data_IF_653857576101
#
_entry.id   IF_653857576101
#
_cell.length_a   1.000
_cell.length_b   1.000
_cell.length_c   1.000
_cell.angle_alpha   90.00
_cell.angle_beta   90.00
_cell.angle_gamma   90.00
#
_symmetry.space_group_name_H-M   'P 1'
#
loop_
_entity.id
_entity.type
_entity.pdbx_description
1 polymer ?
#
# COMPACT_ATOMS: atom_id res chain seq x y z
N UNK A 1 37.86 -6.27 -26.84
CA UNK A 1 37.20 -7.20 -26.05
C UNK A 1 37.10 -8.56 -26.74
N UNK A 2 37.71 -10.16 -26.57
CA UNK A 2 37.57 -11.11 -27.30
C UNK A 2 36.18 -11.73 -26.71
N UNK A 3 35.41 -12.22 -27.18
CA UNK A 3 34.25 -13.48 -26.76
C UNK A 3 35.11 -14.20 -26.28
N UNK A 4 35.75 -14.89 -26.53
CA UNK A 4 36.49 -16.04 -25.83
C UNK A 4 36.83 -15.92 -24.35
N UNK A 5 37.32 -14.84 -24.25
CA UNK A 5 37.42 -14.11 -22.79
C UNK A 5 36.75 -13.85 -21.79
N UNK A 6 35.68 -13.53 -21.96
CA UNK A 6 34.12 -12.63 -21.66
C UNK A 6 33.68 -13.58 -20.44
N UNK A 7 33.80 -14.94 -20.48
CA UNK A 7 32.67 -15.75 -19.14
C UNK A 7 31.33 -15.91 -19.64
N UNK A 8 31.58 -15.88 -20.93
CA UNK A 8 29.69 -15.59 -21.84
C UNK A 8 29.54 -17.46 -22.15
N UNK A 9 28.37 -17.36 -21.23
CA UNK A 9 27.67 -18.65 -21.20
C UNK A 9 26.10 -18.49 -21.34
N UNK A 10 25.90 -19.11 -22.03
CA UNK A 10 24.41 -19.17 -23.33
C UNK A 10 23.92 -20.56 -22.55
N UNK A 11 22.73 -20.55 -22.29
CA UNK A 11 21.38 -21.46 -22.18
C UNK A 11 21.03 -21.77 -23.37
N UNK A 12 20.21 -23.13 -24.13
CA UNK A 12 19.75 -23.27 -25.62
C UNK A 12 18.36 -23.43 -24.55
N UNK A 13 17.85 -23.64 -23.52
CA UNK A 13 16.82 -23.87 -23.09
C UNK A 13 16.33 -22.59 -21.90
N UNK A 14 14.75 -22.37 -21.95
CA UNK A 14 14.52 -21.11 -20.81
C UNK A 14 14.49 -21.93 -19.74
N UNK A 15 15.32 -21.10 -18.41
CA UNK A 15 15.29 -22.07 -17.04
C UNK A 15 13.68 -22.08 -16.75
N UNK A 16 13.56 -23.06 -16.02
CA UNK A 16 12.26 -23.32 -15.57
C UNK A 16 11.55 -22.54 -14.09
N UNK A 17 12.56 -21.61 -13.93
CA UNK A 17 12.47 -20.70 -12.39
C UNK A 17 12.01 -19.17 -13.40
N UNK A 18 12.26 -18.89 -14.99
CA UNK A 18 11.89 -17.84 -15.33
C UNK A 18 10.68 -17.65 -15.84
N UNK A 19 9.89 -17.23 -15.61
CA UNK A 19 8.48 -16.83 -15.60
C UNK A 19 8.43 -15.41 -17.21
N UNK A 20 8.82 -14.66 -16.83
CA UNK A 20 8.90 -13.09 -17.89
C UNK A 20 10.14 -13.18 -18.40
N UNK A 21 9.59 -12.80 -20.31
CA UNK A 21 10.62 -12.46 -21.43
C UNK A 21 11.78 -11.90 -20.85
N UNK A 22 12.03 -10.85 -19.83
CA UNK A 22 12.87 -10.36 -19.61
C UNK A 22 14.05 -11.00 -18.71
N UNK A 23 13.71 -11.87 -17.64
CA UNK A 23 14.19 -12.50 -17.08
C UNK A 23 14.89 -13.73 -17.38
N UNK A 24 13.98 -14.78 -18.98
CA UNK A 24 14.48 -15.81 -19.86
C UNK A 24 15.66 -15.01 -20.94
N UNK A 25 15.61 -13.89 -20.99
CA UNK A 25 16.50 -13.46 -22.16
C UNK A 25 17.87 -13.13 -20.71
N UNK A 26 18.09 -12.67 -19.63
CA UNK A 26 19.03 -12.57 -19.52
C UNK A 26 19.75 -13.92 -18.67
N UNK A 27 19.17 -14.69 -18.18
CA UNK A 27 19.33 -16.19 -17.86
C UNK A 27 20.14 -16.46 -19.28
N UNK A 28 19.65 -16.69 -20.23
CA UNK A 28 19.86 -17.89 -21.42
C UNK A 28 21.32 -16.67 -22.05
N UNK A 29 20.82 -14.97 -22.45
CA UNK A 29 22.16 -14.58 -22.76
C UNK A 29 23.78 -14.81 -21.88
N UNK A 30 23.42 -15.27 -20.68
CA UNK A 30 24.71 -14.86 -19.73
C UNK A 30 25.17 -13.85 -19.43
N UNK A 31 24.06 -13.51 -18.83
CA UNK A 31 24.11 -11.81 -18.32
C UNK A 31 23.97 -11.63 -16.50
N UNK A 32 23.36 -12.73 -16.09
CA UNK A 32 23.22 -13.01 -14.93
C UNK A 32 22.82 -14.35 -14.86
N UNK A 33 23.58 -14.80 -13.47
CA UNK A 33 22.91 -15.92 -12.63
C UNK A 33 22.42 -15.75 -11.20
N UNK A 34 21.08 -16.79 -11.11
CA UNK A 34 20.70 -16.91 -10.05
C UNK A 34 21.49 -17.63 -8.94
N UNK A 35 21.52 -16.99 -7.83
CA UNK A 35 22.37 -17.73 -6.39
C UNK A 35 21.34 -18.12 -5.07
N UNK A 36 20.40 -17.04 -5.22
CA UNK A 36 19.31 -17.55 -4.20
C UNK A 36 17.99 -17.02 -4.90
N UNK A 37 16.84 -17.12 -4.81
CA UNK A 37 15.40 -16.45 -4.68
C UNK A 37 15.92 -15.20 -4.15
N UNK A 38 15.93 -14.04 -5.47
CA UNK A 38 15.77 -12.72 -5.21
C UNK A 38 17.42 -11.92 -5.28
N UNK A 39 18.19 -13.35 -5.32
CA UNK A 39 19.63 -12.65 -5.28
C UNK A 39 20.21 -13.09 -6.39
N UNK A 40 21.08 -12.45 -7.01
CA UNK A 40 21.97 -12.35 -8.37
C UNK A 40 23.09 -12.29 -8.97
N UNK A 41 23.83 -12.85 -9.53
CA UNK A 41 25.28 -12.20 -9.67
C UNK A 41 25.69 -11.31 -11.19
N UNK A 42 25.96 -10.45 -10.60
CA UNK A 42 25.99 -9.70 -12.83
C UNK A 42 26.98 -9.97 -13.07
N UNK A 43 26.79 -10.99 -14.48
CA UNK A 43 28.27 -11.12 -15.24
C UNK A 43 28.51 -10.00 -16.02
N UNK A 44 30.37 -10.35 -16.26
CA UNK A 44 30.70 -9.02 -17.04
C UNK A 44 29.84 -8.42 -17.84
N UNK A 45 29.34 -9.16 -18.97
CA UNK A 45 28.35 -8.35 -20.01
C UNK A 45 27.09 -7.83 -19.62
N UNK A 46 26.55 -7.91 -18.74
CA UNK A 46 25.93 -7.44 -17.58
C UNK A 46 26.19 -6.09 -16.96
N UNK A 47 27.43 -6.59 -15.89
CA UNK A 47 28.00 -5.12 -15.20
C UNK A 47 28.13 -4.18 -16.21
N UNK A 48 28.82 -4.43 -17.06
CA UNK A 48 29.01 -3.43 -18.54
C UNK A 48 27.82 -2.64 -18.69
N UNK A 49 26.59 -3.03 -18.94
CA UNK A 49 24.94 -2.78 -19.49
C UNK A 49 24.59 -1.93 -18.09
N UNK A 50 25.02 -2.34 -16.75
CA UNK A 50 24.27 -1.59 -15.96
C UNK A 50 25.56 -0.55 -15.51
N UNK A 51 26.87 -0.48 -15.82
CA UNK A 51 27.04 0.68 -15.68
C UNK A 51 27.16 1.95 -16.85
N UNK A 52 26.89 1.32 -18.02
CA UNK A 52 26.24 2.30 -18.93
C UNK A 52 24.81 3.44 -18.67
N UNK A 53 24.18 2.62 -17.83
CA UNK A 53 22.97 2.84 -17.36
C UNK A 53 23.20 3.71 -16.61
N UNK A 54 24.32 3.72 -15.36
CA UNK A 54 24.52 3.89 -14.29
C UNK A 54 24.85 5.62 -14.94
N UNK A 55 25.68 5.70 -15.30
CA UNK A 55 26.55 6.17 -16.57
C UNK A 55 25.33 7.73 -17.03
N UNK A 56 24.57 7.13 -17.42
CA UNK A 56 23.18 7.76 -18.24
C UNK A 56 22.66 8.40 -16.73
N UNK A 57 22.33 7.85 -16.05
CA UNK A 57 21.53 8.34 -14.69
C UNK A 57 22.69 9.47 -14.27
N UNK A 58 23.53 9.42 -13.74
CA UNK A 58 24.73 9.96 -13.65
C UNK A 58 25.13 11.94 -14.16
N UNK A 59 24.82 11.88 -15.51
CA UNK A 59 24.88 12.88 -16.29
C UNK A 59 23.47 13.48 -16.37
N UNK A 60 22.19 13.19 -16.61
CA UNK A 60 21.45 13.58 -15.96
C UNK A 60 20.77 14.40 -14.70
N UNK A 61 21.22 13.40 -13.51
CA UNK A 61 21.18 13.94 -12.06
C UNK A 61 22.66 15.53 -11.81
N UNK A 62 23.69 14.78 -12.79
CA UNK A 62 24.49 16.47 -12.44
C UNK A 62 24.08 17.45 -13.18
N UNK A 63 23.20 17.05 -14.18
CA UNK A 63 22.84 18.29 -15.42
C UNK A 63 21.83 18.89 -13.95
N UNK A 64 21.22 18.10 -13.01
CA UNK A 64 19.97 18.68 -12.48
C UNK A 64 20.17 19.53 -11.56
N UNK A 65 21.53 19.48 -11.16
CA UNK A 65 22.35 20.29 -9.85
C UNK A 65 22.36 19.40 -8.93
N UNK A 66 22.44 18.22 -8.94
CA UNK A 66 22.32 17.51 -7.93
C UNK A 66 24.15 16.68 -7.90
N UNK A 67 24.01 16.64 -6.19
CA UNK A 67 25.44 16.26 -6.06
C UNK A 67 25.83 14.73 -5.68
N UNK A 68 26.81 13.84 -6.19
CA UNK A 68 26.73 11.99 -6.23
C UNK A 68 27.62 12.06 -4.34
N UNK A 69 26.69 11.14 -3.45
CA UNK A 69 27.41 10.97 -2.60
C UNK A 69 27.69 9.40 -2.73
N UNK A 70 27.86 8.75 -1.27
CA UNK A 70 28.00 7.69 -1.30
C UNK A 70 27.80 7.36 0.74
N UNK A 71 26.48 6.79 0.54
CA UNK A 71 26.13 6.45 2.20
C UNK A 71 26.56 5.05 2.79
N UNK A 72 26.83 4.83 3.85
CA UNK A 72 26.92 3.59 4.67
C UNK A 72 25.84 2.68 4.49
N UNK A 73 25.90 1.38 4.05
CA UNK A 73 24.88 0.50 3.97
C UNK A 73 24.61 -0.07 5.70
N UNK A 74 25.16 -0.53 6.38
CA UNK A 74 25.10 -0.39 7.35
C UNK A 74 24.64 0.21 8.58
N UNK A 75 23.16 0.28 8.66
CA UNK A 75 22.33 1.57 9.42
C UNK A 75 22.09 1.14 10.74
N UNK A 76 22.87 2.11 11.94
CA UNK A 76 22.66 1.87 13.35
C UNK A 76 20.70 1.82 13.79
N UNK A 77 20.13 0.87 14.23
CA UNK A 77 18.81 0.82 14.65
C UNK A 77 18.42 2.17 15.05
N UNK A 78 19.15 2.83 16.41
CA UNK A 78 19.21 3.94 16.39
C UNK A 78 18.68 5.54 15.52
N UNK A 79 18.72 5.42 14.56
CA UNK A 79 18.30 6.07 13.57
C UNK A 79 17.22 5.93 13.15
N UNK A 80 16.49 4.51 12.55
CA UNK A 80 15.21 3.73 12.72
C UNK A 80 14.21 4.17 14.01
N UNK A 81 14.95 4.17 14.81
CA UNK A 81 14.23 4.28 16.04
C UNK A 81 13.61 5.58 16.67
N UNK A 82 14.63 6.43 16.23
CA UNK A 82 14.44 7.82 15.95
C UNK A 82 13.38 8.32 15.17
N UNK A 83 13.44 8.19 14.01
CA UNK A 83 12.31 8.27 13.06
C UNK A 83 10.75 7.16 13.41
N UNK A 84 10.93 6.42 14.22
CA UNK A 84 9.41 5.67 14.44
C UNK A 84 9.53 4.34 13.24
N UNK A 85 10.25 4.31 12.39
CA UNK A 85 10.25 3.60 11.55
C UNK A 85 10.89 1.73 12.00
N UNK A 86 11.74 1.76 12.92
CA UNK A 86 12.59 0.50 13.02
C UNK A 86 11.47 -0.75 13.08
N UNK A 87 10.48 -0.61 14.03
CA UNK A 87 9.23 -1.43 14.18
C UNK A 87 8.50 -2.11 12.71
N UNK A 88 7.90 -0.86 12.08
CA UNK A 88 7.34 -1.17 10.86
C UNK A 88 8.39 -1.71 9.59
N UNK A 89 9.70 -1.83 9.83
CA UNK A 89 10.64 -1.87 8.66
C UNK A 89 11.05 -3.66 9.09
N UNK A 90 11.36 -3.96 10.25
CA UNK A 90 11.84 -4.93 11.26
C UNK A 90 10.98 -6.37 11.53
N UNK A 91 9.78 -5.78 11.97
CA UNK A 91 8.49 -6.90 12.55
C UNK A 91 7.68 -6.95 11.80
N UNK A 92 7.14 -8.06 11.79
CA UNK A 92 5.98 -8.71 11.03
C UNK A 92 6.51 -9.10 9.31
N UNK A 93 6.05 -8.23 8.52
CA UNK A 93 6.13 -7.83 7.00
C UNK A 93 7.28 -7.27 6.65
N UNK A 94 7.67 -6.48 7.59
CA UNK A 94 8.72 -5.78 7.58
C UNK A 94 9.98 -6.36 6.76
N UNK A 95 10.71 -5.07 5.63
CA UNK A 95 11.09 -5.24 4.44
C UNK A 95 12.84 -5.42 4.75
N UNK A 96 13.33 -4.62 6.03
CA UNK A 96 14.44 -5.06 6.31
C UNK A 96 15.09 -6.29 6.85
N UNK A 97 16.29 -6.35 6.21
CA UNK A 97 17.24 -7.42 6.80
C UNK A 97 18.08 -6.34 8.42
N UNK A 98 17.64 -7.05 9.43
CA UNK A 98 18.67 -6.97 11.06
C UNK A 98 19.62 -7.77 11.12
N UNK A 99 20.70 -6.96 12.05
CA UNK A 99 21.78 -7.98 12.42
C UNK A 99 22.30 -7.71 13.79
N UNK A 100 22.51 -8.64 14.79
CA UNK A 100 23.84 -7.87 15.56
C UNK A 100 24.88 -8.11 15.60
N UNK A 101 25.94 -6.69 16.03
CA UNK A 101 26.98 -7.06 15.96
C UNK A 101 27.65 -7.68 16.96
N UNK A 102 29.21 -8.12 17.01
CA UNK A 102 29.95 -8.25 18.33
C UNK A 102 29.47 -8.06 19.72
N UNK A 103 28.86 -6.36 19.46
CA UNK A 103 28.48 -5.50 20.74
C UNK A 103 27.76 -5.55 21.21
N UNK A 104 26.66 -6.26 20.37
CA UNK A 104 24.87 -5.95 20.67
C UNK A 104 24.21 -5.13 20.08
N UNK A 105 24.97 -4.67 19.84
CA UNK A 105 24.30 -3.34 18.71
C UNK A 105 23.35 -3.82 17.41
N UNK A 106 22.59 -3.59 17.39
CA UNK A 106 21.34 -3.42 16.80
C UNK A 106 21.79 -2.96 15.47
N UNK A 107 21.58 -3.56 14.50
CA UNK A 107 22.09 -2.76 13.02
C UNK A 107 21.30 -3.34 11.19
N UNK A 108 20.60 -2.55 10.31
CA UNK A 108 19.88 -2.70 9.49
C UNK A 108 20.91 -2.78 8.15
N UNK A 109 20.92 -3.44 7.01
CA UNK A 109 20.86 -3.38 5.99
C UNK A 109 20.20 -2.61 5.05
N UNK A 110 20.34 -0.71 5.08
CA UNK A 110 19.51 -0.16 4.30
C UNK A 110 18.98 -0.22 3.28
N UNK A 111 17.44 -0.42 3.33
CA UNK A 111 16.35 -0.57 2.11
C UNK A 111 16.33 0.64 1.78
N UNK A 112 16.81 2.05 2.22
CA UNK A 112 16.60 3.13 2.12
C UNK A 112 17.81 3.94 2.51
N UNK A 113 17.78 5.73 2.39
CA UNK A 113 18.75 5.93 3.43
C UNK A 113 18.35 7.27 4.14
N UNK A 114 16.44 7.64 3.99
CA UNK A 114 16.16 8.98 4.34
C UNK A 114 16.34 9.20 5.84
N UNK A 115 16.78 8.48 6.96
CA UNK A 115 17.36 8.42 8.13
C UNK A 115 19.01 9.01 8.21
N UNK A 116 19.49 7.82 7.75
CA UNK A 116 21.25 8.49 7.20
C UNK A 116 21.25 10.24 6.53
N UNK A 117 20.36 10.18 5.63
CA UNK A 117 20.82 11.52 4.84
C UNK A 117 20.31 12.33 5.83
N UNK A 118 19.36 13.02 6.79
CA UNK A 118 18.59 13.90 7.54
C UNK A 118 19.62 14.19 8.50
N UNK A 119 20.10 12.59 9.26
CA UNK A 119 21.16 12.82 9.63
C UNK A 119 22.50 13.67 10.05
N UNK A 120 23.01 13.23 8.45
CA UNK A 120 23.93 13.92 7.82
C UNK A 120 24.09 15.54 7.69
N UNK A 121 22.43 15.66 6.90
CA UNK A 121 21.95 16.89 6.59
C UNK A 121 22.08 17.54 7.87
N UNK A 122 21.00 17.20 8.71
CA UNK A 122 21.09 17.71 10.25
C UNK A 122 22.51 18.23 10.89
N UNK A 123 23.58 17.79 10.61
CA UNK A 123 24.49 17.76 10.97
C UNK A 123 26.07 19.08 10.25
N UNK A 124 25.56 18.57 9.37
CA UNK A 124 26.68 19.77 8.09
C UNK A 124 25.60 20.75 7.50
N UNK A 125 24.37 20.98 7.84
CA UNK A 125 23.57 22.12 6.81
C UNK A 125 23.94 23.16 8.20
N UNK A 126 24.08 24.55 8.09
CA UNK A 126 24.21 25.36 9.64
C UNK A 126 23.91 26.54 9.22
N UNK A 127 23.45 26.63 7.92
CA UNK A 127 22.33 28.13 7.39
C UNK A 127 22.03 27.51 6.25
N UNK A 128 20.62 28.51 6.16
CA UNK A 128 19.80 28.25 5.14
C UNK A 128 20.14 29.09 3.62
N UNK A 129 21.48 29.52 3.49
CA UNK A 129 21.78 29.95 2.41
C UNK A 129 22.54 29.02 1.78
N UNK A 130 22.81 27.93 2.72
CA UNK A 130 23.42 26.28 2.11
C UNK A 130 22.65 25.54 1.53
N UNK A 131 20.82 26.27 1.42
CA UNK A 131 19.92 25.55 0.37
C UNK A 131 19.60 26.22 -0.85
N UNK A 132 18.92 25.53 -1.80
CA UNK A 132 18.47 24.14 -1.66
C UNK A 132 19.86 23.14 -1.57
N UNK A 133 20.15 22.06 -1.53
CA UNK A 133 21.03 20.62 -1.66
C UNK A 133 20.46 19.75 -1.84
N UNK A 134 20.61 19.16 -3.13
CA UNK A 134 20.49 17.95 -3.80
C UNK A 134 21.50 17.09 -3.67
N UNK A 135 21.80 15.65 -2.98
CA UNK A 135 22.29 14.55 -2.50
C UNK A 135 21.50 13.71 -3.59
N UNK A 136 22.59 12.59 -4.49
CA UNK A 136 22.00 11.45 -4.82
C UNK A 136 23.12 9.99 -4.72
N UNK A 137 23.04 9.50 -4.75
CA UNK A 137 23.87 7.52 -4.75
C UNK A 137 23.52 6.95 -5.93
N UNK A 138 24.52 6.37 -6.78
CA UNK A 138 24.07 4.95 -6.91
C UNK A 138 25.03 3.83 -5.95
N UNK A 139 23.84 3.02 -5.46
CA UNK A 139 24.13 2.23 -4.65
C UNK A 139 23.00 0.81 -4.48
N UNK A 140 23.96 -0.42 -3.98
CA UNK A 140 23.60 -1.43 -3.25
C UNK A 140 22.20 -1.09 -2.51
N UNK A 141 20.59 -1.28 -2.57
CA UNK A 141 19.81 -1.55 -1.38
C UNK A 141 19.57 -3.22 -1.29
N UNK A 142 18.86 -3.40 0.13
CA UNK A 142 18.37 -4.76 0.37
C UNK A 142 17.23 -4.48 1.01
N UNK A 143 16.22 -5.44 0.26
CA UNK A 143 15.03 -5.50 1.07
C UNK A 143 14.75 -7.13 1.18
N UNK A 144 14.32 -7.24 2.42
CA UNK A 144 13.75 -9.09 2.48
C UNK A 144 12.47 -9.36 2.30
N UNK A 145 12.33 -9.34 0.95
CA UNK A 145 11.36 -9.33 -0.53
C UNK A 145 10.68 -11.27 0.48
N UNK A 146 9.72 -10.82 0.86
CA UNK A 146 8.42 -12.42 1.14
C UNK A 146 8.77 -13.14 0.18
N UNK A 147 8.11 -12.30 -1.63
CA UNK A 147 8.17 -13.43 -2.82
C UNK A 147 8.73 -12.33 -3.83
N UNK A 148 10.56 -12.51 -3.76
CA UNK A 148 11.24 -12.79 -4.73
C UNK A 148 10.56 -12.81 -6.12
N UNK A 149 10.75 -11.98 -7.33
CA UNK A 149 10.11 -12.66 -8.26
C UNK A 149 10.31 -11.84 -9.66
N UNK A 150 10.34 -12.20 -10.75
CA UNK A 150 10.45 -12.02 -11.95
C UNK A 150 12.28 -10.95 -12.34
N UNK A 151 13.32 -12.22 -12.26
CA UNK A 151 14.41 -11.77 -11.96
C UNK A 151 15.36 -10.44 -11.32
N UNK A 152 15.27 -9.46 -12.33
CA UNK A 152 15.58 -8.08 -11.36
C UNK A 152 14.89 -7.03 -11.41
N UNK A 153 13.38 -7.59 -11.59
CA UNK A 153 12.46 -6.53 -11.02
C UNK A 153 11.87 -6.79 -9.45
N UNK A 154 11.98 -7.78 -8.94
CA UNK A 154 11.37 -7.87 -7.60
C UNK A 154 12.99 -8.42 -6.84
N UNK A 155 13.77 -8.03 -6.58
CA UNK A 155 15.23 -8.82 -5.80
C UNK A 155 15.41 -8.66 -4.64
N UNK A 156 15.75 -9.27 -3.33
CA UNK A 156 16.40 -9.26 -2.21
C UNK A 156 17.59 -8.24 -2.22
N UNK A 157 18.85 -8.20 -3.33
CA UNK A 157 19.72 -7.58 -3.46
C UNK A 157 19.83 -6.83 -4.78
N UNK A 158 19.91 -4.96 -4.92
CA UNK A 158 19.65 -4.66 -6.34
C UNK A 158 20.40 -3.12 -6.00
N UNK A 159 20.57 -3.01 -7.33
CA UNK A 159 21.60 -1.62 -7.28
C UNK A 159 20.49 -0.16 -7.14
N UNK A 160 20.00 1.03 -6.66
CA UNK A 160 19.24 1.87 -7.08
C UNK A 160 19.73 3.46 -7.14
N UNK A 161 19.37 3.92 -7.99
CA UNK A 161 19.42 5.71 -7.73
C UNK A 161 18.30 5.95 -6.87
N UNK A 162 18.88 6.64 -5.42
CA UNK A 162 18.27 7.50 -4.67
C UNK A 162 18.76 8.38 -4.53
N UNK A 163 17.78 9.76 -4.40
CA UNK A 163 18.12 11.44 -4.05
C UNK A 163 17.55 12.01 -3.07
N UNK A 164 18.02 13.17 -2.60
CA UNK A 164 17.43 13.51 -1.23
C UNK A 164 17.88 14.97 -1.67
N UNK A 165 16.59 15.75 -1.32
CA UNK A 165 16.81 17.03 -1.61
C UNK A 165 16.36 17.85 -0.27
N UNK A 166 17.13 19.12 0.37
CA UNK A 166 16.65 19.76 1.24
C UNK A 166 16.56 21.40 0.97
N UNK A 167 15.18 21.79 1.47
CA UNK A 167 14.84 23.20 1.08
C UNK A 167 14.53 24.70 1.89
N UNK A 168 14.60 25.36 1.89
CA UNK A 168 14.16 26.30 2.76
C UNK A 168 12.67 26.22 2.50
N UNK A 169 11.67 26.64 1.59
CA UNK A 169 10.29 26.68 1.39
C UNK A 169 9.81 25.60 0.76
N UNK A 170 8.38 25.43 0.33
CA UNK A 170 7.69 24.75 -0.31
C UNK A 170 8.28 25.12 -1.86
N UNK A 171 8.15 26.34 -2.29
CA UNK A 171 8.08 26.65 -3.79
C UNK A 171 9.70 26.21 -4.20
N UNK A 172 10.64 26.36 -3.81
CA UNK A 172 11.91 25.53 -3.84
C UNK A 172 11.63 24.49 -4.20
N UNK A 173 11.23 23.57 -3.36
CA UNK A 173 11.10 21.89 -3.18
C UNK A 173 10.34 21.62 -4.51
N UNK A 174 9.45 22.32 -5.05
CA UNK A 174 8.39 22.34 -6.05
C UNK A 174 9.25 22.07 -7.39
N UNK A 175 10.20 23.08 -7.43
CA UNK A 175 11.18 23.70 -8.77
C UNK A 175 11.84 22.23 -8.53
N UNK A 176 12.75 21.96 -7.56
CA UNK A 176 13.79 20.61 -7.88
C UNK A 176 12.89 19.73 -7.95
N UNK A 177 11.68 19.46 -7.65
CA UNK A 177 10.71 18.15 -8.17
C UNK A 177 10.11 18.21 -9.40
N UNK A 178 10.09 19.59 -10.14
CA UNK A 178 9.63 19.65 -11.43
C UNK A 178 11.37 19.68 -12.42
N UNK A 179 12.26 19.60 -11.72
CA UNK A 179 14.02 19.21 -12.38
C UNK A 179 14.09 17.81 -12.08
N UNK A 180 13.38 16.94 -11.33
CA UNK A 180 13.78 15.53 -11.50
C UNK A 180 13.02 15.09 -11.96
N UNK A 181 11.73 15.51 -12.06
CA UNK A 181 10.90 14.72 -13.55
C UNK A 181 11.15 14.85 -14.84
N UNK A 182 11.89 16.31 -15.13
CA UNK A 182 12.57 16.44 -16.14
C UNK A 182 13.45 15.66 -16.22
N UNK A 183 14.59 14.98 -15.28
CA UNK A 183 15.85 13.98 -15.37
C UNK A 183 15.24 13.21 -15.78
N UNK A 184 14.24 12.46 -15.38
CA UNK A 184 13.87 10.87 -15.76
C UNK A 184 13.12 10.99 -16.51
N UNK A 185 12.44 11.58 -17.21
CA UNK A 185 11.95 12.01 -18.83
C UNK A 185 12.78 11.48 -19.59
N UNK A 186 14.06 12.43 -19.37
CA UNK A 186 15.61 12.14 -19.81
C UNK A 186 15.71 11.08 -20.12
N UNK A 187 16.14 10.32 -18.83
CA UNK A 187 16.85 9.41 -18.03
C UNK A 187 16.05 7.93 -19.50
N UNK A 188 15.22 7.77 -18.93
CA UNK A 188 13.93 6.68 -19.97
C UNK A 188 14.03 7.29 -21.44
N UNK A 189 14.05 8.12 -21.65
CA UNK A 189 14.32 8.31 -23.34
C UNK A 189 15.89 8.22 -23.73
N UNK A 190 16.46 8.35 -22.85
CA UNK A 190 18.16 8.14 -23.25
C UNK A 190 18.65 6.05 -23.44
N UNK A 191 17.68 5.92 -22.19
CA UNK A 191 17.75 4.40 -21.78
C UNK A 191 16.83 3.52 -23.35
N UNK A 192 15.92 4.41 -24.16
CA UNK A 192 15.15 3.67 -24.95
C UNK A 192 13.71 3.46 -24.79
N UNK A 193 13.42 3.71 -23.73
CA UNK A 193 12.20 3.47 -22.99
C UNK A 193 10.97 4.94 -23.26
N UNK A 194 9.60 4.11 -23.47
CA UNK A 194 8.65 5.03 -22.97
C UNK A 194 8.08 5.31 -22.02
N UNK A 195 8.23 5.61 -21.20
CA UNK A 195 7.62 6.20 -19.68
C UNK A 195 6.08 6.79 -19.50
N UNK A 196 5.39 6.56 -19.04
CA UNK A 196 4.43 7.63 -18.78
C UNK A 196 4.64 7.68 -17.32
N UNK A 197 4.49 9.00 -16.70
CA UNK A 197 4.41 9.33 -15.10
C UNK A 197 3.07 9.45 -14.95
N UNK A 198 2.36 8.57 -13.66
CA UNK A 198 1.26 8.55 -13.42
C UNK A 198 1.40 8.84 -11.93
N UNK A 199 0.17 9.16 -11.50
CA UNK A 199 -0.05 9.58 -10.09
C UNK A 199 0.23 8.12 -9.01
N UNK A 200 1.14 8.23 -8.09
CA UNK A 200 0.94 7.24 -7.25
C UNK A 200 0.76 7.83 -5.73
N UNK A 201 0.43 6.14 -5.22
CA UNK A 201 0.32 6.36 -3.37
C UNK A 201 1.65 6.64 -3.02
N UNK A 202 2.44 7.49 -1.60
CA UNK A 202 3.79 7.44 -1.30
C UNK A 202 3.83 6.77 -0.42
N UNK A 203 2.79 5.80 -0.25
CA UNK A 203 3.52 4.37 0.63
C UNK A 203 3.80 4.46 2.03
N UNK A 204 4.55 3.35 3.04
CA UNK A 204 5.40 3.74 4.33
C UNK A 204 6.08 4.43 4.15
N UNK A 205 6.87 5.25 3.15
CA UNK A 205 7.58 6.88 2.92
C UNK A 205 7.35 7.87 3.53
N UNK A 206 5.66 7.57 3.30
CA UNK A 206 4.51 8.84 3.38
C UNK A 206 5.39 10.26 2.84
N UNK A 207 4.55 11.50 2.52
CA UNK A 207 4.22 12.20 1.66
C UNK A 207 2.77 13.27 0.90
N UNK A 208 3.17 13.82 0.74
CA UNK A 208 1.69 14.27 0.31
C UNK A 208 1.57 14.24 -1.67
N UNK A 209 2.53 14.20 -2.19
CA UNK A 209 2.80 13.88 -3.73
C UNK A 209 3.43 12.78 -4.04
N UNK A 210 3.44 12.10 -4.55
CA UNK A 210 4.20 10.75 -5.62
C UNK A 210 3.79 10.73 -6.78
N UNK A 211 4.83 10.39 -7.62
CA UNK A 211 4.56 9.97 -8.72
C UNK A 211 5.35 8.59 -9.32
N UNK A 212 4.92 7.96 -10.23
CA UNK A 212 5.92 6.85 -10.59
C UNK A 212 5.93 6.53 -12.01
N UNK A 213 7.42 6.59 -13.01
CA UNK A 213 7.22 6.66 -14.52
C UNK A 213 7.33 5.02 -14.52
N UNK A 214 6.20 4.58 -15.41
CA UNK A 214 6.14 3.03 -15.76
C UNK A 214 5.92 2.85 -16.73
N UNK A 215 6.62 1.93 -17.63
CA UNK A 215 6.59 1.39 -19.15
C UNK A 215 5.81 0.62 -19.32
N UNK A 216 4.46 0.84 -20.14
CA UNK A 216 3.27 -0.20 -20.30
C UNK A 216 3.65 -1.83 -20.62
N UNK A 217 3.56 -2.87 -20.52
CA UNK A 217 3.70 -4.26 -21.54
C UNK A 217 3.27 -5.24 -20.45
N UNK A 218 2.48 -6.41 -21.01
CA UNK A 218 1.29 -7.36 -20.97
C UNK A 218 2.38 -7.96 -19.79
N UNK A 219 3.74 -7.78 -19.19
CA UNK A 219 4.10 -8.94 -18.21
C UNK A 219 3.90 -7.98 -17.12
N UNK A 220 3.60 -6.76 -17.21
CA UNK A 220 3.67 -5.21 -16.25
C UNK A 220 2.78 -6.39 -14.64
N UNK A 221 3.36 -6.00 -13.63
CA UNK A 221 2.91 -5.94 -12.13
C UNK A 221 1.58 -5.56 -11.93
N UNK A 222 1.52 -3.83 -12.22
CA UNK A 222 0.34 -2.43 -11.67
C UNK A 222 -0.25 -2.79 -12.81
N UNK A 223 -1.62 -2.05 -12.86
CA UNK A 223 -2.53 -2.06 -13.11
C UNK A 223 -2.07 -0.16 -13.44
N UNK A 224 -2.28 0.29 -14.55
CA UNK A 224 -2.75 1.81 -15.19
C UNK A 224 -4.05 2.43 -15.35
N UNK A 225 -4.43 3.11 -14.68
CA UNK A 225 -5.55 3.74 -15.05
C UNK A 225 -5.64 5.07 -16.28
N UNK A 226 -5.76 5.16 -16.76
CA UNK A 226 -5.40 6.68 -17.69
C UNK A 226 -6.85 7.21 -18.49
N UNK A 227 -7.37 8.49 -18.61
CA UNK A 227 -7.49 9.23 -19.44
C UNK A 227 -7.77 8.83 -20.98
N UNK A 228 -8.32 9.01 -22.24
CA UNK A 228 -8.02 8.63 -23.83
C UNK A 228 -7.69 9.43 -24.03
N UNK A 229 -7.41 10.62 -23.83
CA UNK A 229 -6.62 11.79 -24.04
C UNK A 229 -5.19 12.26 -23.49
N UNK A 230 -4.93 11.16 -22.30
CA UNK A 230 -3.86 11.40 -21.71
C UNK A 230 -3.38 12.33 -20.70
N UNK A 231 -4.90 12.89 -20.24
CA UNK A 231 -3.93 14.61 -19.46
C UNK A 231 -4.01 13.46 -17.75
N UNK A 232 -4.75 12.53 -17.57
CA UNK A 232 -4.77 11.89 -16.08
C UNK A 232 -4.22 10.27 -16.37
N UNK A 233 -3.66 10.00 -15.65
CA UNK A 233 -2.82 8.71 -15.14
C UNK A 233 -2.64 8.54 -13.58
N UNK A 234 -3.15 7.32 -13.35
CA UNK A 234 -2.79 6.91 -11.98
C UNK A 234 -2.45 5.42 -11.95
N UNK A 235 -1.89 4.66 -10.95
CA UNK A 235 -1.62 3.55 -10.35
C UNK A 235 -3.23 3.22 -9.94
N UNK A 236 -3.52 2.14 -9.83
CA UNK A 236 -4.68 1.82 -9.52
C UNK A 236 -4.87 1.81 -8.48
N UNK A 237 -3.62 1.51 -7.38
CA UNK A 237 -3.58 2.60 -5.73
C UNK A 237 -4.17 3.68 -4.99
N UNK A 238 -3.65 4.64 -5.96
CA UNK A 238 -3.80 6.39 -6.16
C UNK A 238 -5.43 6.37 -7.47
N UNK A 239 -5.91 5.58 -8.26
CA UNK A 239 -6.95 6.23 -9.02
C UNK A 239 -8.06 6.45 -8.37
N UNK A 240 -8.64 7.63 -9.50
CA UNK A 240 -10.21 8.34 -8.58
C UNK A 240 -10.57 8.07 -10.09
N UNK A 241 -12.16 7.75 -9.90
CA UNK A 241 -12.62 8.13 -10.83
C UNK A 241 -14.75 8.40 -10.47
N UNK A 242 -15.50 8.59 -11.38
CA UNK A 242 -16.72 8.69 -11.29
C UNK A 242 -17.26 7.00 -11.31
N UNK A 243 -18.22 6.03 -10.64
CA UNK A 243 -18.47 5.46 -10.53
C UNK A 243 -20.18 5.54 -11.72
N UNK A 244 -20.29 4.40 -12.62
CA UNK A 244 -21.62 4.50 -12.89
C UNK A 244 -22.88 4.71 -11.91
N UNK A 245 -23.66 5.38 -12.35
CA UNK A 245 -25.16 5.64 -11.67
C UNK A 245 -25.70 4.82 -10.79
N UNK A 246 -25.93 5.00 -9.87
CA UNK A 246 -26.71 3.49 -9.01
C UNK A 246 -28.13 3.70 -9.62
N UNK A 247 -28.85 2.40 -9.91
CA UNK A 247 -30.28 2.27 -10.62
C UNK A 247 -30.73 2.41 -9.07
N UNK A 248 -31.79 3.11 -9.17
CA UNK A 248 -33.37 3.17 -8.04
C UNK A 248 -33.52 1.83 -7.47
N UNK A 249 -34.03 1.69 -6.38
CA UNK A 249 -34.99 0.53 -6.12
C UNK A 249 -36.37 0.20 -6.80
N UNK A 250 -36.23 -1.26 -7.21
CA UNK A 250 -37.85 -1.51 -8.00
C UNK A 250 -39.05 -0.55 -7.41
N UNK A 251 -39.86 0.31 -8.22
CA UNK A 251 -41.00 0.46 -7.69
C UNK A 251 -42.09 -0.39 -6.66
N UNK A 252 -42.52 0.92 -5.59
CA UNK A 252 -43.40 -0.23 -4.66
C UNK A 252 -42.63 -0.61 -3.17
N UNK A 253 -41.36 -0.61 -3.33
CA UNK A 253 -40.35 -0.74 -2.19
C UNK A 253 -40.71 0.53 -1.39
N UNK A 254 -40.78 0.91 -0.35
CA UNK A 254 -41.10 1.70 0.95
C UNK A 254 -39.70 2.71 1.12
N UNK A 255 -39.67 3.63 0.52
CA UNK A 255 -37.97 4.52 0.81
C UNK A 255 -38.01 5.29 2.24
N UNK A 256 -36.74 5.69 2.65
CA UNK A 256 -36.27 5.96 4.10
C UNK A 256 -36.71 4.88 5.06
N UNK A 257 -36.18 5.96 6.46
CA UNK A 257 -36.12 4.93 7.63
C UNK A 257 -35.02 3.78 7.79
N UNK A 258 -35.89 3.34 8.47
CA UNK A 258 -34.58 1.53 9.02
C UNK A 258 -34.80 0.60 7.89
N UNK A 259 -35.62 0.96 7.01
CA UNK A 259 -36.16 -0.27 5.79
C UNK A 259 -37.31 -1.51 6.22
N UNK A 260 -37.37 -2.14 5.49
CA UNK A 260 -38.34 -3.28 5.80
C UNK A 260 -37.59 -4.39 5.56
N UNK A 261 -37.70 -5.46 6.83
CA UNK A 261 -36.91 -6.44 7.09
C UNK A 261 -37.21 -7.40 5.84
N UNK A 262 -36.52 -7.81 5.36
CA UNK A 262 -36.23 -9.04 4.48
C UNK A 262 -35.29 -10.80 4.94
N UNK A 263 -36.54 -11.51 4.52
CA UNK A 263 -35.55 -12.82 5.63
C UNK A 263 -34.94 -13.32 4.07
N UNK A 264 -33.49 -13.88 4.05
CA UNK A 264 -32.53 -13.83 3.43
C UNK A 264 -31.73 -15.19 4.00
N UNK A 265 -32.63 -16.29 4.29
CA UNK A 265 -31.17 -17.36 4.84
C UNK A 265 -30.30 -17.76 3.96
N UNK A 266 -29.43 -17.82 4.18
CA UNK A 266 -27.86 -18.04 3.51
C UNK A 266 -27.36 -17.57 2.79
N UNK A 267 -27.91 -16.59 2.76
CA UNK A 267 -27.27 -15.57 1.22
C UNK A 267 -27.14 -13.97 2.12
N UNK A 268 -25.75 -14.72 1.99
CA UNK A 268 -24.34 -13.63 2.74
C UNK A 268 -23.50 -13.10 1.54
N UNK A 269 -23.70 -13.02 0.49
CA UNK A 269 -23.21 -12.62 -0.43
C UNK A 269 -23.98 -12.02 -1.17
N UNK A 270 -23.59 -10.27 -2.21
CA UNK A 270 -23.93 -9.71 -3.04
C UNK A 270 -24.81 -10.70 -4.07
N UNK A 271 -23.67 -11.31 -4.75
CA UNK A 271 -24.47 -11.95 -5.80
C UNK A 271 -25.57 -12.71 -5.62
N UNK A 272 -25.42 -13.59 -4.25
CA UNK A 272 -26.66 -14.67 -3.68
C UNK A 272 -27.97 -13.45 -3.52
N UNK A 273 -28.04 -12.67 -3.60
CA UNK A 273 -29.05 -11.60 -2.83
C UNK A 273 -29.55 -10.94 -4.05
N UNK A 274 -28.93 -10.45 -5.07
CA UNK A 274 -29.05 -10.17 -6.26
C UNK A 274 -29.95 -10.77 -6.94
N UNK A 275 -29.30 -12.59 -7.41
CA UNK A 275 -29.77 -13.43 -7.80
C UNK A 275 -31.25 -13.74 -6.87
N UNK A 276 -31.28 -13.76 -6.08
CA UNK A 276 -32.61 -14.35 -5.20
C UNK A 276 -33.50 -13.55 -5.10
N UNK A 277 -33.31 -11.64 -5.25
CA UNK A 277 -34.69 -10.98 -4.81
C UNK A 277 -34.68 -10.33 -6.21
N UNK A 278 -34.08 -10.05 -7.11
CA UNK A 278 -33.58 -9.17 -8.25
C UNK A 278 -32.86 -7.69 -8.27
N UNK A 279 -32.32 -7.77 -7.39
CA UNK A 279 -31.93 -6.56 -6.50
C UNK A 279 -30.59 -6.31 -7.60
N UNK A 280 -29.70 -4.79 -7.59
CA UNK A 280 -28.56 -5.03 -8.59
C UNK A 280 -27.71 -4.57 -7.70
N UNK A 281 -26.07 -5.32 -7.55
CA UNK A 281 -25.31 -4.68 -6.58
C UNK A 281 -25.08 -3.41 -6.51
N UNK A 282 -25.26 -1.91 -7.42
CA UNK A 282 -25.32 -0.93 -7.38
C UNK A 282 -26.29 -0.05 -6.24
N UNK A 283 -27.48 -1.14 -6.15
CA UNK A 283 -28.80 -1.22 -4.99
C UNK A 283 -28.22 -1.16 -3.45
N UNK A 284 -26.84 -1.79 -3.27
CA UNK A 284 -26.85 -2.77 -2.04
C UNK A 284 -25.67 -1.56 -1.33
N UNK A 285 -25.72 -1.90 0.39
CA UNK A 285 -24.67 -1.07 0.69
C UNK A 285 -24.37 -2.66 1.36
N UNK A 286 -22.49 -2.81 1.27
CA UNK A 286 -22.10 -3.38 2.10
C UNK A 286 -21.13 -3.04 3.09
N UNK A 287 -21.21 -3.91 4.07
CA UNK A 287 -20.03 -3.74 5.32
C UNK A 287 -19.25 -4.76 5.50
N UNK A 288 -17.99 -3.75 5.69
CA UNK A 288 -16.77 -4.53 6.00
C UNK A 288 -16.17 -4.36 7.40
N UNK A 289 -16.15 -5.47 8.44
CA UNK A 289 -15.21 -5.35 9.54
C UNK A 289 -13.84 -5.56 10.10
N UNK A 290 -13.23 -4.75 9.75
CA UNK A 290 -11.61 -4.84 9.89
C UNK A 290 -11.31 -4.39 10.76
N UNK A 291 -9.76 -5.17 11.35
CA UNK A 291 -8.91 -4.38 12.73
C UNK A 291 -7.71 -3.40 12.11
N UNK A 292 -7.84 -2.40 12.30
CA UNK A 292 -6.68 -1.45 12.21
C UNK A 292 -5.76 -1.62 13.58
N UNK A 293 -4.09 -2.21 13.30
CA UNK A 293 -3.06 -2.27 14.28
C UNK A 293 -2.33 -1.64 14.47
N UNK A 294 -1.83 -0.56 15.32
CA UNK A 294 -0.69 0.54 15.57
C UNK A 294 0.47 0.24 16.60
N UNK A 295 1.28 0.52 16.10
CA UNK A 295 3.11 0.21 16.94
C UNK A 295 2.72 0.07 18.63
N UNK A 296 2.00 0.94 18.61
CA UNK A 296 1.45 1.37 20.21
C UNK A 296 0.82 0.60 20.64
N UNK A 297 0.57 -0.65 20.20
CA UNK A 297 -0.33 -0.93 20.34
C UNK A 297 -2.90 -1.59 20.86
N UNK A 298 -2.46 0.15 19.94
CA UNK A 298 -4.01 0.47 19.82
C UNK A 298 -4.40 -1.08 18.41
N UNK A 299 -5.46 -1.33 18.67
CA UNK A 299 -6.28 -2.07 18.36
C UNK A 299 -7.71 -1.28 17.83
N UNK A 300 -7.94 -1.04 16.64
CA UNK A 300 -8.94 -0.30 15.99
C UNK A 300 -10.19 -0.97 15.25
N UNK A 301 -11.43 -1.60 16.06
CA UNK A 301 -12.41 -2.10 14.79
C UNK A 301 -12.57 -1.00 13.91
N UNK A 302 -12.80 -1.48 12.40
CA UNK A 302 -13.43 -0.46 11.59
C UNK A 302 -14.66 -1.20 10.78
N UNK A 303 -15.80 -0.69 10.72
CA UNK A 303 -16.64 -0.99 9.90
C UNK A 303 -16.66 0.27 8.54
N UNK A 304 -16.59 -0.65 7.38
CA UNK A 304 -16.17 -0.10 6.37
C UNK A 304 -17.90 0.00 5.49
N UNK A 305 -18.49 0.98 4.81
CA UNK A 305 -19.16 1.26 3.90
C UNK A 305 -18.88 1.43 2.90
N UNK A 306 -19.60 0.10 1.70
CA UNK A 306 -19.16 0.75 0.32
C UNK A 306 -20.51 0.09 -0.54
N UNK A 307 -20.56 0.69 -1.56
CA UNK A 307 -21.45 0.51 -2.61
C UNK A 307 -21.62 -1.14 -2.70
N UNK A 308 -22.04 -1.95 -3.31
CA UNK A 308 -22.26 -3.32 -3.61
C UNK A 308 -21.34 -3.55 -4.71
N UNK A 309 -21.73 -2.21 -5.87
CA UNK A 309 -20.80 -3.21 -7.02
C UNK A 309 -19.05 -3.11 -6.48
N UNK A 310 -18.79 -1.87 -5.75
CA UNK A 310 -17.61 -1.42 -5.53
C UNK A 310 -16.74 -2.50 -5.10
N UNK A 311 -15.28 -2.54 -5.31
CA UNK A 311 -14.20 -2.84 -4.61
C UNK A 311 -13.53 -2.16 -3.36
N UNK A 312 -12.97 -2.74 -2.16
CA UNK A 312 -12.09 -1.90 -1.51
C UNK A 312 -10.95 -1.95 -1.82
N UNK A 313 -10.48 -0.55 -1.90
CA UNK A 313 -9.04 -0.30 -2.02
C UNK A 313 -8.34 -0.55 -0.56
N UNK A 314 -7.53 -1.22 -0.53
CA UNK A 314 -6.51 -1.52 1.01
C UNK A 314 -5.85 -0.22 1.12
N UNK A 315 -4.74 0.43 -0.08
CA UNK A 315 -3.95 1.27 0.66
C UNK A 315 -4.98 2.86 0.69
N UNK A 316 -5.67 3.29 0.08
CA UNK A 316 -6.88 4.20 0.46
C UNK A 316 -7.12 4.00 2.05
N UNK A 317 -7.83 2.85 2.29
CA UNK A 317 -8.21 2.45 3.61
C UNK A 317 -7.25 2.66 4.28
N UNK A 318 -6.05 2.34 4.07
CA UNK A 318 -4.63 2.50 5.08
C UNK A 318 -4.38 3.73 5.92
N UNK A 319 -4.67 4.68 4.21
CA UNK A 319 -3.69 6.30 4.31
C UNK A 319 -5.30 7.01 4.83
N UNK A 320 -6.22 6.37 5.09
CA UNK A 320 -7.70 6.91 6.15
C UNK A 320 -7.61 6.73 7.23
N UNK A 321 -6.78 5.54 7.76
CA UNK A 321 -6.89 5.46 9.22
C UNK A 321 -6.02 5.91 9.81
N UNK A 322 -4.79 6.44 8.66
CA UNK A 322 -3.50 6.81 9.46
C UNK A 322 -3.83 8.31 9.46
N UNK A 323 -4.29 8.88 8.31
CA UNK A 323 -4.98 10.48 8.48
C UNK A 323 -6.04 10.93 9.52
N UNK A 324 -6.27 9.44 10.87
CA UNK A 324 -7.72 10.22 11.57
C UNK A 324 -6.50 9.62 12.96
N UNK A 325 -5.69 8.53 13.16
CA UNK A 325 -5.27 7.89 14.02
C UNK A 325 -3.65 7.89 14.59
N UNK A 326 -2.87 8.48 12.99
CA UNK A 326 -1.53 7.72 13.19
C UNK A 326 -0.71 8.70 14.07
N UNK A 327 -1.15 10.65 13.73
CA UNK A 327 -0.63 11.60 14.67
C UNK A 327 -0.69 10.70 16.25
N UNK A 328 -1.61 9.81 16.52
CA UNK A 328 -2.04 9.76 18.13
C UNK A 328 -1.50 8.59 18.46
N UNK A 329 -0.94 7.29 17.51
CA UNK A 329 -0.88 6.26 17.88
C UNK A 329 0.70 5.61 16.57
N UNK A 330 0.92 6.66 16.40
CA UNK A 330 2.09 6.06 15.90
C UNK A 330 1.93 5.19 14.30
N UNK A 331 2.93 4.14 14.10
CA UNK A 331 3.07 3.04 12.49
C UNK A 331 1.39 2.54 12.74
N UNK A 332 1.19 2.53 11.57
CA UNK A 332 0.18 1.42 11.43
C UNK A 332 0.64 0.19 10.72
N UNK A 333 0.73 -0.93 11.66
CA UNK A 333 0.85 -2.33 10.87
C UNK A 333 0.32 -3.02 10.56
N UNK A 334 -0.76 -2.88 10.07
CA UNK A 334 -1.77 -3.21 9.04
C UNK A 334 -3.64 -3.02 9.24
N UNK A 335 -4.26 -3.25 8.29
CA UNK A 335 -5.54 -3.57 8.26
C UNK A 335 -6.22 -4.90 7.98
N UNK A 336 -6.78 -5.63 8.55
CA UNK A 336 -6.61 -6.81 7.92
C UNK A 336 -8.08 -7.33 8.74
N UNK A 337 -9.06 -8.08 7.73
CA UNK A 337 -10.23 -8.66 8.26
C UNK A 337 -10.63 -9.21 9.60
N UNK A 338 -11.67 -8.67 10.17
CA UNK A 338 -11.27 -9.41 11.61
C UNK A 338 -12.16 -10.86 11.48
N UNK A 339 -11.17 -11.52 12.02
CA UNK A 339 -10.92 -12.83 11.97
C UNK A 339 -10.85 -13.40 13.61
N UNK A 340 -11.64 -15.08 13.89
CA UNK A 340 -11.01 -15.63 14.87
C UNK A 340 -9.80 -15.64 15.29
N UNK A 341 -8.81 -15.76 14.07
CA UNK A 341 -7.59 -16.15 13.92
C UNK A 341 -6.86 -14.72 14.02
N UNK A 342 -6.81 -13.70 13.37
CA UNK A 342 -6.48 -12.62 13.96
C UNK A 342 -6.53 -12.17 15.23
N UNK A 343 -7.61 -12.46 16.37
CA UNK A 343 -7.67 -12.30 16.98
C UNK A 343 -7.35 -12.95 18.07
N UNK A 344 -6.89 -13.68 17.98
CA UNK A 344 -6.08 -14.99 18.74
C UNK A 344 -4.65 -14.88 18.27
N UNK A 345 -4.09 -14.63 17.12
CA UNK A 345 -2.68 -13.99 17.00
C UNK A 345 -2.05 -12.78 17.47
N UNK A 346 -3.75 -11.76 18.09
CA UNK A 346 -3.06 -10.39 18.94
C UNK A 346 -3.62 -10.48 20.45
N UNK A 347 -4.08 -11.84 20.79
CA UNK A 347 -3.91 -12.14 22.21
C UNK A 347 -5.50 -11.17 22.58
N UNK A 348 -6.33 -11.30 21.72
CA UNK A 348 -7.38 -10.72 21.90
C UNK A 348 -8.48 -11.79 22.19
N UNK A 349 -10.05 -11.32 23.18
CA UNK A 349 -11.06 -12.20 23.37
C UNK A 349 -12.10 -11.49 22.89
N UNK A 350 -12.63 -11.65 21.80
CA UNK A 350 -14.11 -10.99 21.48
C UNK A 350 -14.78 -12.12 20.19
N UNK A 351 -15.98 -12.60 21.02
CA UNK A 351 -16.69 -13.44 20.82
C UNK A 351 -17.26 -13.10 19.08
N UNK A 352 -16.76 -13.34 18.08
CA UNK A 352 -17.52 -12.96 16.87
C UNK A 352 -18.67 -14.06 16.79
N UNK A 353 -19.16 -14.99 17.11
CA UNK A 353 -20.04 -15.95 17.30
C UNK A 353 -20.86 -15.09 17.31
N UNK A 354 -21.05 -14.05 17.95
CA UNK A 354 -22.25 -13.29 18.57
C UNK A 354 -22.85 -11.88 16.97
N UNK A 355 -21.69 -12.05 16.39
CA UNK A 355 -21.88 -11.35 15.21
C UNK A 355 -22.47 -11.57 14.17
N UNK A 356 -23.20 -11.36 12.82
CA UNK A 356 -24.29 -11.81 11.88
C UNK A 356 -23.28 -11.83 10.52
N UNK A 357 -22.25 -12.39 10.62
CA UNK A 357 -21.12 -12.17 9.47
C UNK A 357 -21.89 -12.49 8.24
N UNK A 358 -21.80 -11.73 7.18
CA UNK A 358 -22.41 -11.76 5.86
C UNK A 358 -23.88 -11.15 6.19
N UNK A 359 -24.51 -10.27 6.95
CA UNK A 359 -25.61 -9.96 7.36
C UNK A 359 -25.32 -8.39 8.21
N UNK A 360 -23.95 -7.91 7.72
CA UNK A 360 -23.58 -6.66 8.86
C UNK A 360 -24.68 -5.43 8.03
N UNK A 361 -24.84 -4.68 8.80
CA UNK A 361 -25.70 -3.61 8.51
C UNK A 361 -24.73 -2.50 8.78
N UNK A 362 -24.84 -1.22 8.38
CA UNK A 362 -23.96 0.10 8.74
C UNK A 362 -23.96 0.36 10.28
N UNK A 363 -25.40 0.00 10.84
CA UNK A 363 -25.98 0.68 12.20
C UNK A 363 -25.64 -0.23 13.11
N UNK A 364 -24.40 -1.58 12.72
CA UNK A 364 -24.00 -2.44 13.88
C UNK A 364 -23.65 -1.82 14.87
N UNK A 365 -24.04 -2.02 16.09
CA UNK A 365 -24.41 -1.19 17.52
C UNK A 365 -22.47 -1.91 17.98
N UNK A 366 -21.75 -0.81 18.64
CA UNK A 366 -20.81 -0.93 19.05
C UNK A 366 -20.60 -1.45 20.63
N UNK A 367 -21.85 -1.99 21.27
CA UNK A 367 -21.80 -2.96 22.67
C UNK A 367 -21.06 -4.16 21.95
N UNK A 368 -21.50 -4.68 20.86
CA UNK A 368 -21.11 -5.80 20.20
C UNK A 368 -19.65 -6.21 20.56
N UNK A 369 -18.47 -5.12 20.85
CA UNK A 369 -17.13 -5.37 21.12
C UNK A 369 -17.01 -5.47 23.45
N UNK A 370 -18.30 -5.62 23.38
CA UNK A 370 -18.05 -6.05 24.73
C UNK A 370 -17.46 -5.25 25.49
N UNK A 371 -18.19 -4.89 27.19
CA UNK A 371 -17.66 -4.22 28.62
C UNK A 371 -16.36 -4.66 29.29
N UNK A 372 -16.10 -6.00 28.88
CA UNK A 372 -15.08 -6.20 29.88
C UNK A 372 -13.41 -5.96 29.08
N UNK A 373 -12.52 -5.89 30.87
CA UNK A 373 -11.42 -5.23 30.76
C UNK A 373 -10.38 -6.73 29.93
N UNK A 374 -10.25 -6.54 28.51
CA UNK A 374 -9.37 -7.36 28.46
C UNK A 374 -8.34 -7.78 28.91
N UNK A 375 -8.53 -8.69 29.81
CA UNK A 375 -7.62 -9.63 30.40
C UNK A 375 -6.62 -10.91 29.08
N UNK A 376 -5.25 -10.51 29.11
CA UNK A 376 -4.57 -10.75 27.99
C UNK A 376 -3.91 -11.75 28.55
N UNK A 377 -4.67 -13.27 28.95
CA UNK A 377 -3.52 -14.65 28.81
C UNK A 377 -2.63 -14.57 28.49
N UNK A 378 -1.33 -14.21 28.52
CA UNK A 378 -0.06 -14.18 27.17
C UNK A 378 0.40 -15.83 27.73
N UNK A 379 -0.24 -16.49 28.66
CA UNK A 379 0.39 -18.04 28.40
C UNK A 379 0.33 -18.88 27.21
N UNK A 380 -0.44 -18.89 26.39
CA UNK A 380 -0.24 -19.70 25.40
C UNK A 380 0.15 -19.00 24.35
N UNK A 381 0.65 -17.74 24.08
CA UNK A 381 1.13 -17.14 23.39
C UNK A 381 2.92 -17.34 23.21
N UNK A 382 3.43 -17.60 24.24
CA UNK A 382 4.66 -18.07 24.33
C UNK A 382 5.11 -19.54 24.56
N UNK A 383 4.32 -20.48 23.99
CA UNK A 383 4.49 -21.97 23.68
C UNK A 383 5.52 -22.38 22.29
N UNK A 384 5.02 -21.54 21.44
CA UNK A 384 6.11 -21.25 20.09
C UNK A 384 7.51 -20.69 19.98
N UNK A 385 7.98 -20.22 20.92
CA UNK A 385 9.31 -19.59 20.48
C UNK A 385 9.92 -19.19 21.64
N UNK A 386 10.72 -20.40 22.12
CA UNK A 386 11.77 -20.68 23.03
C UNK A 386 13.32 -19.97 22.27
N UNK A 387 13.40 -18.68 23.01
CA UNK A 387 14.62 -17.72 22.75
C UNK A 387 14.80 -16.46 22.35
N UNK A 388 13.34 -15.66 22.64
CA UNK A 388 13.89 -13.94 22.30
C UNK A 388 13.30 -13.04 23.35
N UNK A 389 14.49 -12.77 23.60
CA UNK A 389 13.84 -12.05 25.13
C UNK A 389 12.99 -10.23 24.79
N UNK A 390 11.92 -10.89 25.71
CA UNK A 390 10.80 -9.85 24.95
C UNK A 390 11.24 -8.54 25.73
N UNK A 391 11.36 -7.37 24.88
CA UNK A 391 11.55 -6.59 24.55
C UNK A 391 9.63 -6.21 24.82
N UNK A 392 9.65 -4.61 25.80
CA UNK A 392 8.09 -4.45 26.40
C UNK A 392 7.38 -4.15 25.45
N UNK A 393 6.44 -5.49 24.48
CA UNK A 393 6.21 -4.83 23.55
C UNK A 393 4.34 -4.00 24.24
N UNK A 394 4.10 -3.02 23.81
CA UNK A 394 2.83 -2.01 24.49
C UNK A 394 1.97 -3.87 24.63
N UNK A 395 0.75 -3.65 25.47
CA UNK A 395 -0.22 -4.15 25.90
C UNK A 395 -1.47 -4.07 24.86
N UNK A 396 -2.55 -4.79 23.74
CA UNK A 396 -3.00 -4.92 23.13
C UNK A 396 -3.82 -4.07 23.68
N UNK A 397 -4.35 -3.23 23.24
CA UNK A 397 -5.57 -2.26 23.50
C UNK A 397 -6.53 -2.33 22.61
N UNK A 398 -7.75 -2.76 22.67
CA UNK A 398 -8.72 -2.81 22.07
C UNK A 398 -9.98 -2.02 22.23
N UNK A 399 -10.11 -0.64 20.96
CA UNK A 399 -11.00 0.14 21.18
C UNK A 399 -11.84 -0.54 20.91
N UNK A 400 -13.39 -0.28 22.00
CA UNK A 400 -14.83 -0.03 22.31
C UNK A 400 -16.19 0.42 21.24
N UNK A 401 -15.30 0.75 20.32
CA UNK A 401 -16.26 1.92 19.41
C UNK A 401 -15.62 1.47 17.85
N UNK A 402 -16.42 1.42 17.07
CA UNK A 402 -15.96 1.25 15.22
C UNK A 402 -14.99 2.84 14.93
N UNK A 403 -14.60 2.48 13.88
CA UNK A 403 -14.34 3.51 13.32
C UNK A 403 -15.10 3.26 12.19
N UNK A 404 -15.84 4.44 11.72
CA UNK A 404 -16.94 3.89 10.99
C UNK A 404 -16.52 4.73 9.57
N UNK A 405 -15.87 4.17 8.46
CA UNK A 405 -15.60 4.94 7.01
C UNK A 405 -16.54 4.73 6.05
N UNK A 406 -16.72 5.56 5.29
CA UNK A 406 -18.04 5.35 4.27
C UNK A 406 -17.48 5.80 2.76
N UNK A 407 -17.78 5.05 1.88
CA UNK A 407 -17.58 5.56 0.54
C UNK A 407 -18.16 6.29 -0.05
N UNK A 408 -18.01 7.65 -0.70
CA UNK A 408 -18.77 8.90 -1.34
C UNK A 408 -19.86 7.55 -2.22
N UNK A 409 -19.97 6.90 -3.19
CA UNK A 409 -20.86 5.90 -3.75
C UNK A 409 -21.95 5.24 -2.86
N UNK A 410 -21.38 4.92 -1.57
CA UNK A 410 -22.73 4.30 -1.13
C UNK A 410 -23.16 5.65 0.01
N UNK A 411 -23.04 6.40 0.28
CA UNK A 411 -23.46 7.69 0.91
C UNK A 411 -24.52 8.46 -0.39
N UNK A 412 -23.87 8.08 -1.73
CA UNK A 412 -24.78 8.68 -2.80
C UNK A 412 -26.40 8.19 -2.60
N UNK A 413 -26.21 6.71 -1.91
CA UNK A 413 -27.67 5.77 -2.41
C UNK A 413 -28.59 6.97 -1.07
N UNK A 414 -29.72 7.16 -1.73
CA UNK A 414 -30.77 7.84 -0.52
C UNK A 414 -31.58 6.56 -0.37
N UNK A 415 -32.12 5.54 -0.92
CA UNK A 415 -32.75 3.88 -0.23
C UNK A 415 -31.58 2.97 -0.38
N UNK A 416 -31.52 2.15 -0.07
CA UNK A 416 -30.47 1.10 -0.49
C UNK A 416 -30.98 -0.52 0.31
N UNK A 417 -30.53 -1.32 -0.31
CA UNK A 417 -30.47 -2.51 0.69
C UNK A 417 -29.23 -2.84 1.43
N UNK A 418 -29.19 -3.64 2.90
CA UNK A 418 -28.12 -3.96 3.60
C UNK A 418 -29.02 -4.46 4.84
N UNK A 419 -27.39 -5.32 5.14
CA UNK A 419 -27.65 -6.35 6.68
C UNK A 419 -28.25 -4.89 6.95
N UNK A 420 -29.20 -6.98 8.12
CA UNK A 420 -30.35 -6.09 9.16
C UNK A 420 -29.41 -6.32 10.35
N UNK A 421 -28.02 -7.05 10.82
CA UNK A 421 -27.61 -7.12 12.17
C UNK A 421 -27.77 -8.26 13.17
N UNK A 422 -28.32 -8.83 12.27
CA UNK A 422 -29.09 -10.48 12.24
C UNK A 422 -28.88 -11.64 11.08
N UNK A 423 -28.47 -12.86 11.43
CA UNK A 423 -28.29 -13.76 10.69
C UNK A 423 -29.60 -13.84 10.09
N UNK A 424 -29.24 -14.11 8.58
CA UNK A 424 -30.81 -14.53 7.67
C UNK A 424 -31.45 -13.34 7.55
N UNK A 425 -31.35 -12.11 7.25
CA UNK A 425 -31.39 -11.29 7.99
C UNK A 425 -30.82 -10.23 7.05
N UNK A 426 -31.95 -9.09 6.13
CA UNK A 426 -31.92 -8.02 5.38
C UNK A 426 -32.48 -6.82 5.40
N UNK A 427 -32.64 -5.77 5.36
CA UNK A 427 -33.17 -4.57 4.77
C UNK A 427 -33.27 -4.02 3.94
N UNK A 428 -34.43 -3.46 3.35
CA UNK A 428 -34.88 -2.90 1.91
C UNK A 428 -35.38 -1.30 1.91
N UNK A 429 -34.41 -0.51 1.29
CA UNK A 429 -35.35 1.09 1.85
C UNK A 429 -34.59 1.29 2.60
N UNK A 430 -33.40 0.56 3.41
CA UNK A 430 -33.20 1.78 4.16
C UNK A 430 -32.30 3.12 4.03
N UNK A 431 -32.33 4.17 5.04
CA UNK A 431 -31.92 5.09 4.44
C UNK A 431 -30.63 5.40 5.90
N UNK A 432 -29.30 6.17 5.47
CA UNK A 432 -28.50 6.71 6.36
C UNK A 432 -29.10 7.16 7.87
N UNK A 433 -29.80 8.52 7.24
CA UNK A 433 -31.08 8.71 8.79
C UNK A 433 -31.69 8.15 9.43
N UNK A 434 -32.11 7.25 8.79
CA UNK A 434 -33.06 6.23 9.53
C UNK A 434 -32.57 5.10 10.04
N UNK A 435 -31.35 4.58 9.48
CA UNK A 435 -30.42 3.80 10.50
C UNK A 435 -29.71 5.04 11.74
N UNK A 436 -30.15 5.78 11.91
CA UNK A 436 -29.66 7.02 12.78
C UNK A 436 -28.18 7.30 12.61
N UNK A 437 -27.65 6.53 11.27
CA UNK A 437 -26.08 7.29 11.39
C UNK A 437 -25.77 9.07 10.67
N UNK A 438 -25.22 9.42 11.18
CA UNK A 438 -24.75 10.87 11.00
C UNK A 438 -23.67 10.59 10.07
N UNK A 439 -24.05 11.18 8.72
CA UNK A 439 -22.32 10.97 7.37
C UNK A 439 -21.77 12.10 7.62
N UNK A 440 -21.45 12.53 8.66
CA UNK A 440 -20.27 13.48 8.86
C UNK A 440 -18.87 13.66 7.92
N UNK A 441 -18.78 14.74 6.77
CA UNK A 441 -17.87 14.92 6.11
C UNK A 441 -16.62 14.22 6.25
N UNK A 442 -15.75 14.19 7.56
CA UNK A 442 -14.80 13.39 8.21
C UNK A 442 -15.24 12.03 7.83
N UNK A 443 -15.81 11.44 7.96
CA UNK A 443 -16.19 9.81 8.04
C UNK A 443 -16.30 9.43 6.51
N UNK A 444 -16.65 10.20 5.34
CA UNK A 444 -16.28 9.98 4.20
C UNK A 444 -15.34 10.24 3.36
N UNK A 445 -14.65 9.19 2.62
CA UNK A 445 -13.60 9.05 1.93
C UNK A 445 -13.31 7.87 0.90
N UNK A 446 -13.28 8.46 -0.64
CA UNK A 446 -12.88 7.45 -1.35
C UNK A 446 -12.21 6.00 -1.02
N UNK A 447 -13.09 5.34 -0.68
CA UNK A 447 -12.32 3.62 -0.06
C UNK A 447 -12.01 2.49 -1.72
N UNK A 448 -12.69 3.04 -2.78
CA UNK A 448 -12.75 1.85 -3.77
C UNK A 448 -11.34 1.95 -4.60
N UNK A 449 -11.44 1.19 -5.27
CA UNK A 449 -11.01 0.86 -6.65
C UNK A 449 -11.42 1.35 -7.69
N UNK A 450 -10.62 2.50 -8.94
CA UNK A 450 -11.24 3.14 -9.67
C UNK A 450 -10.93 1.89 -10.63
N UNK A 451 -12.11 1.42 -11.73
CA UNK A 451 -12.23 0.59 -13.09
C UNK A 451 -11.83 1.03 -14.27
N UNK A 452 -11.21 0.58 -14.94
CA UNK A 452 -11.73 0.67 -16.45
C UNK A 452 -13.35 0.58 -16.92
N UNK A 453 -13.78 1.25 -17.56
CA UNK A 453 -14.65 2.29 -18.28
C UNK A 453 -15.43 3.24 -17.65
N UNK A 454 -15.05 3.13 -15.70
CA UNK A 454 -15.44 4.31 -15.26
C UNK A 454 -15.31 6.08 -16.09
N UNK A 455 -15.93 6.88 -15.70
CA UNK A 455 -15.63 8.45 -16.58
C UNK A 455 -15.16 8.53 -15.42
N UNK A 456 -13.76 9.77 -15.75
CA UNK A 456 -12.86 9.83 -15.23
C UNK A 456 -13.27 11.50 -14.56
N UNK A 457 -12.33 11.27 -13.65
CA UNK A 457 -12.55 12.47 -11.99
C UNK A 457 -12.26 13.85 -12.66
N UNK A 458 -11.98 14.09 -13.52
CA UNK A 458 -11.07 15.07 -14.03
C UNK A 458 -11.40 15.72 -15.44
N UNK A 459 -12.06 14.80 -16.24
CA UNK A 459 -12.97 15.15 -17.07
C UNK A 459 -14.25 14.03 -17.19
N UNK A 460 -15.65 14.32 -16.91
CA UNK A 460 -16.70 13.10 -17.08
C UNK A 460 -16.83 12.75 -18.62
N UNK A 461 -16.42 13.48 -19.83
CA UNK A 461 -16.65 13.44 -20.99
C UNK A 461 -15.33 11.92 -21.55
N UNK A 462 -14.50 11.76 -20.46
CA UNK A 462 -13.68 10.98 -20.33
C UNK A 462 -13.91 9.62 -19.90
N UNK A 463 -13.31 8.15 -20.40
CA UNK A 463 -13.43 7.11 -19.71
C UNK A 463 -12.26 6.71 -19.44
N UNK A 464 -11.62 5.75 -18.29
CA UNK A 464 -10.65 5.66 -17.60
C UNK A 464 -10.65 4.13 -18.44
N UNK A 465 -9.31 4.18 -19.46
CA UNK A 465 -8.54 3.23 -19.82
C UNK A 465 -7.40 1.80 -18.94
N UNK A 466 -7.14 0.91 -18.81
CA UNK A 466 -6.54 0.31 -18.30
C UNK A 466 -5.34 -0.15 -19.34
#
# INVERSE_FOLDING_TARGET
>A
MRVSRLMLVTLRDDPAEAEIPSHKLLLRAGFIRRLSPGIYAYLPLMWRVLRKVAQVVREEMDRSGALETLLPQLQPAELWQRSGRWAGYTAGEGIMFHLEDRQGRELGLGPTHEEVITTLAADLLRSYRQLPVNLYQIQTKFRDEIRPRFGLMRGREFIMKDAYSFHADEACLRDTYGAMDQAYRRIFARCGLRAVAVEADSGAIGGSASQEFMVTADAGEDLILASGDGRYAANQERAVSLPAEAVPLPGGVRQGGRGEELATPGQTTIEALCAGHGFQASQLVKVLLLLARFEDGLRQPLLVSLRGDQELNEVKLANAVVGRLGDDHGALLGVDPLTPELLRSEGLSLDLSTLPLGYLGPDLDDALLGDQELVVDLSEAKAGIAGVATLDQPKPLLQRSFLRLFDPTAIALEAFVCGANRVDGHRVGASWSGLGLQTKAAAVVDLRNAQAGDRCLHDPDQRLEA
#
